data_IF_293471559393
#
_entry.id   IF_293471559393
#
_cell.length_a   1.000
_cell.length_b   1.000
_cell.length_c   1.000
_cell.angle_alpha   90.00
_cell.angle_beta   90.00
_cell.angle_gamma   90.00
#
_symmetry.space_group_name_H-M   'P 1'
#
loop_
_entity.id
_entity.type
_entity.pdbx_description
1 polymer ?
#
# COMPACT_ATOMS: atom_id res chain seq x y z
N UNK A 1 16.08 148.73 -43.42
CA UNK A 1 17.28 149.02 -43.10
C UNK A 1 17.11 149.28 -41.88
N UNK A 2 15.84 150.21 -41.07
CA UNK A 2 15.88 150.59 -40.05
C UNK A 2 15.52 149.65 -39.03
N UNK A 3 14.53 148.32 -39.26
CA UNK A 3 13.92 147.48 -38.25
C UNK A 3 15.63 146.91 -37.21
N UNK A 4 16.71 146.48 -37.93
CA UNK A 4 17.67 145.74 -37.70
C UNK A 4 18.63 146.99 -36.63
N UNK A 5 18.42 148.80 -36.97
CA UNK A 5 19.39 149.64 -35.63
C UNK A 5 18.06 149.30 -34.55
N UNK A 6 16.91 149.24 -34.48
CA UNK A 6 16.27 149.59 -33.27
C UNK A 6 16.27 147.84 -32.50
N UNK A 7 16.43 146.82 -33.15
CA UNK A 7 16.68 145.70 -32.78
C UNK A 7 18.29 145.72 -31.85
N UNK A 8 19.22 146.02 -32.74
CA UNK A 8 20.77 146.55 -32.59
C UNK A 8 20.09 147.50 -30.77
N UNK A 9 19.64 148.14 -30.42
CA UNK A 9 19.42 148.82 -28.93
C UNK A 9 18.70 148.17 -28.16
N UNK A 10 17.32 147.43 -28.37
CA UNK A 10 17.05 146.23 -27.52
C UNK A 10 17.33 145.74 -27.04
N UNK A 11 18.61 144.65 -27.89
CA UNK A 11 19.37 143.80 -27.73
C UNK A 11 20.67 144.26 -26.10
N UNK A 12 21.31 145.65 -26.52
CA UNK A 12 22.21 146.59 -25.61
C UNK A 12 21.30 146.67 -24.68
N UNK A 13 20.54 146.97 -24.39
CA UNK A 13 19.52 147.53 -22.90
C UNK A 13 18.89 146.14 -22.04
N UNK A 14 19.01 145.17 -23.42
CA UNK A 14 18.81 143.26 -22.59
C UNK A 14 20.02 142.92 -22.04
N UNK A 15 20.83 143.56 -22.60
CA UNK A 15 22.65 143.09 -22.19
C UNK A 15 22.79 144.14 -21.04
N UNK A 16 22.58 145.22 -20.87
CA UNK A 16 22.72 145.84 -19.35
C UNK A 16 21.88 145.51 -18.62
N UNK A 17 20.83 144.87 -18.54
CA UNK A 17 19.67 144.54 -17.48
C UNK A 17 20.14 143.09 -17.08
N UNK A 18 20.27 142.29 -18.03
CA UNK A 18 21.39 141.24 -17.50
C UNK A 18 22.79 141.54 -17.24
N UNK A 19 23.03 142.26 -17.13
CA UNK A 19 25.23 142.83 -16.41
C UNK A 19 24.23 143.16 -14.89
N UNK A 20 23.45 143.85 -14.84
CA UNK A 20 22.89 144.65 -13.63
C UNK A 20 22.26 143.63 -12.72
N UNK A 21 21.19 142.35 -13.41
CA UNK A 21 21.15 141.48 -12.46
C UNK A 21 22.03 140.33 -11.64
N UNK A 22 23.37 139.94 -12.27
CA UNK A 22 24.24 139.63 -12.56
C UNK A 22 24.79 139.86 -11.38
N UNK A 23 24.64 141.41 -11.23
CA UNK A 23 25.65 142.21 -10.13
C UNK A 23 24.70 142.00 -8.79
N UNK A 24 23.24 141.65 -8.55
CA UNK A 24 22.67 141.46 -7.80
C UNK A 24 23.04 139.78 -7.10
N UNK A 25 22.62 138.97 -8.10
CA UNK A 25 23.37 137.81 -7.64
C UNK A 25 24.57 137.71 -7.32
N UNK A 26 25.04 138.55 -7.65
CA UNK A 26 26.81 138.51 -7.33
C UNK A 26 26.66 139.04 -5.29
N UNK A 27 25.91 139.61 -5.00
CA UNK A 27 26.03 140.30 -4.15
C UNK A 27 24.98 139.70 -2.53
N UNK A 28 24.35 138.66 -3.23
CA UNK A 28 23.30 138.14 -2.38
C UNK A 28 24.20 136.73 -2.27
N UNK A 29 25.70 136.49 -1.69
CA UNK A 29 26.07 135.42 -1.26
C UNK A 29 25.09 134.54 -0.50
N UNK A 30 24.93 132.98 -0.39
CA UNK A 30 24.61 131.94 0.41
C UNK A 30 25.65 132.55 1.87
N UNK A 31 25.13 132.26 3.27
CA UNK A 31 25.79 132.37 3.99
C UNK A 31 26.88 131.49 4.76
N UNK A 32 28.36 131.90 4.39
CA UNK A 32 29.54 130.97 4.57
C UNK A 32 29.56 129.27 5.04
N UNK A 33 28.60 129.29 6.24
CA UNK A 33 28.76 127.99 6.75
C UNK A 33 28.05 127.10 6.67
N UNK A 34 26.72 127.02 6.21
CA UNK A 34 25.59 126.39 6.16
C UNK A 34 25.60 125.49 4.96
N UNK A 35 26.27 126.28 3.79
CA UNK A 35 26.34 125.73 2.11
C UNK A 35 27.15 124.69 2.62
N UNK A 36 27.97 124.58 2.83
CA UNK A 36 29.52 123.76 2.62
C UNK A 36 28.71 122.61 3.55
N UNK A 37 28.30 122.46 5.17
CA UNK A 37 27.75 121.42 5.46
C UNK A 37 26.22 120.54 4.78
N UNK A 38 25.72 120.83 4.46
CA UNK A 38 24.61 120.51 3.63
C UNK A 38 24.98 120.04 2.10
N UNK A 39 25.86 120.06 1.73
CA UNK A 39 26.30 120.04 0.29
C UNK A 39 26.90 118.73 0.36
N UNK A 40 28.08 118.37 1.57
CA UNK A 40 28.63 116.96 2.20
C UNK A 40 27.22 116.12 2.27
N UNK A 41 26.90 116.34 3.33
CA UNK A 41 25.26 115.18 3.59
C UNK A 41 24.30 114.72 2.52
N UNK A 42 24.54 115.98 1.50
CA UNK A 42 23.75 115.52 0.26
C UNK A 42 24.36 115.06 -0.36
N UNK A 43 26.05 115.16 -0.88
CA UNK A 43 26.69 114.23 -1.49
C UNK A 43 26.91 112.52 -0.56
N UNK A 44 26.91 112.81 0.43
CA UNK A 44 27.29 111.59 1.16
C UNK A 44 25.71 110.78 1.15
N UNK A 45 24.74 111.12 1.02
CA UNK A 45 23.31 110.49 0.77
C UNK A 45 23.40 110.55 -0.30
N UNK A 46 23.53 111.09 -1.41
CA UNK A 46 23.91 110.74 -2.99
C UNK A 46 24.68 109.55 -3.58
N UNK A 47 26.17 109.23 -2.56
CA UNK A 47 26.45 108.37 -2.51
C UNK A 47 26.01 106.88 -1.91
N UNK A 48 25.26 106.78 -0.79
CA UNK A 48 24.79 106.11 -0.19
C UNK A 48 23.25 105.55 -1.20
N UNK A 49 22.67 106.40 -1.82
CA UNK A 49 21.70 106.06 -2.80
C UNK A 49 22.33 105.45 -3.91
N UNK A 50 23.19 106.11 -4.37
CA UNK A 50 23.86 105.26 -5.80
C UNK A 50 24.51 103.85 -5.30
N UNK A 51 25.13 103.32 -3.95
CA UNK A 51 25.23 102.25 -4.01
C UNK A 51 24.08 101.40 -3.90
N UNK A 52 22.78 102.09 -3.08
CA UNK A 52 22.10 101.27 -2.65
C UNK A 52 21.10 100.44 -3.95
N UNK A 53 20.77 101.76 -5.39
CA UNK A 53 20.81 101.27 -6.63
C UNK A 53 21.42 100.38 -7.19
N UNK A 54 22.91 100.00 -7.19
CA UNK A 54 23.60 99.48 -7.66
C UNK A 54 23.91 97.98 -7.02
N UNK A 55 23.09 98.12 -5.57
CA UNK A 55 23.13 96.83 -5.03
C UNK A 55 21.50 96.44 -5.34
N UNK A 56 20.65 96.76 -5.54
CA UNK A 56 19.37 96.53 -5.95
C UNK A 56 19.29 95.70 -7.57
N UNK A 57 19.72 96.40 -8.00
CA UNK A 57 20.09 96.48 -9.50
C UNK A 57 20.70 94.77 -9.75
N UNK A 58 21.85 94.57 -9.14
CA UNK A 58 22.77 93.50 -8.63
C UNK A 58 21.99 92.54 -8.52
N UNK A 59 21.03 92.80 -7.10
CA UNK A 59 20.09 91.63 -6.45
C UNK A 59 18.96 91.35 -7.38
N UNK A 60 18.40 92.33 -8.08
CA UNK A 60 17.72 92.16 -9.15
C UNK A 60 18.13 91.09 -10.11
N UNK A 61 19.31 91.49 -11.22
CA UNK A 61 20.08 90.80 -11.78
C UNK A 61 20.23 89.20 -11.19
N UNK A 62 20.70 88.99 -10.37
CA UNK A 62 20.91 87.98 -9.90
C UNK A 62 19.68 87.34 -9.83
N UNK A 63 18.53 87.79 -9.29
CA UNK A 63 17.28 86.96 -8.97
C UNK A 63 16.70 86.54 -10.42
N UNK A 64 16.84 87.59 -11.47
CA UNK A 64 16.64 87.60 -12.97
C UNK A 64 17.13 86.32 -13.11
N UNK A 65 18.40 86.00 -13.21
CA UNK A 65 19.39 84.96 -13.54
C UNK A 65 18.85 83.58 -12.90
N UNK A 66 18.60 83.92 -11.67
CA UNK A 66 18.54 82.47 -10.95
C UNK A 66 16.67 82.03 -11.13
N UNK A 67 15.86 82.44 -11.34
CA UNK A 67 14.73 82.64 -11.84
C UNK A 67 14.84 82.08 -13.40
N UNK A 68 15.35 82.66 -13.87
CA UNK A 68 15.58 82.07 -16.00
C UNK A 68 16.27 80.67 -15.54
N UNK A 69 17.15 80.61 -14.42
CA UNK A 69 18.27 79.26 -14.43
C UNK A 69 17.51 78.07 -14.19
N UNK A 70 16.52 78.37 -13.15
CA UNK A 70 15.46 77.58 -12.55
C UNK A 70 14.30 77.48 -13.70
N UNK A 71 13.99 78.78 -14.28
CA UNK A 71 12.85 78.33 -15.64
C UNK A 71 13.44 77.02 -16.37
N UNK A 72 14.94 77.79 -16.88
CA UNK A 72 15.28 76.96 -17.84
C UNK A 72 15.75 74.90 -17.62
N UNK A 73 16.03 75.15 -16.28
CA UNK A 73 16.18 73.54 -15.40
C UNK A 73 14.61 73.32 -15.69
N UNK A 74 13.98 74.25 -15.02
CA UNK A 74 12.27 73.20 -14.97
C UNK A 74 11.16 73.49 -16.34
N UNK A 75 11.70 73.85 -17.76
CA UNK A 75 11.37 73.70 -18.99
C UNK A 75 11.63 72.85 -19.60
N UNK A 76 11.59 71.15 -19.33
CA UNK A 76 11.71 70.31 -20.54
C UNK A 76 9.75 70.40 -20.45
N UNK A 77 9.14 71.01 -20.68
CA UNK A 77 7.45 70.64 -20.64
C UNK A 77 7.28 69.52 -21.61
N UNK A 78 8.08 69.51 -22.35
CA UNK A 78 8.71 67.88 -23.18
C UNK A 78 8.34 66.76 -22.47
N UNK A 79 9.02 66.74 -21.09
CA UNK A 79 8.75 65.28 -20.24
C UNK A 79 7.92 65.13 -19.20
N UNK A 80 7.00 66.34 -18.83
CA UNK A 80 5.95 66.54 -17.99
C UNK A 80 5.29 65.74 -18.78
N UNK A 81 4.90 66.32 -20.63
CA UNK A 81 3.62 65.79 -21.36
C UNK A 81 3.99 65.13 -21.78
N UNK A 82 5.10 64.03 -22.06
CA UNK A 82 5.03 63.08 -22.52
C UNK A 82 4.74 62.17 -21.82
N UNK A 83 5.08 62.19 -20.03
CA UNK A 83 4.59 60.98 -19.07
C UNK A 83 3.38 61.26 -18.80
N UNK A 84 2.26 62.60 -19.02
CA UNK A 84 0.90 62.71 -18.82
C UNK A 84 0.40 61.78 -20.07
N UNK A 85 1.01 61.69 -21.28
CA UNK A 85 0.15 61.31 -22.28
C UNK A 85 0.44 59.66 -22.47
N UNK A 86 1.74 59.31 -21.64
CA UNK A 86 2.26 57.93 -21.64
C UNK A 86 1.24 57.35 -20.22
N UNK A 87 1.01 58.02 -19.24
CA UNK A 87 0.15 57.84 -18.33
C UNK A 87 -1.31 57.60 -18.74
N UNK A 88 -1.76 58.64 -19.47
CA UNK A 88 -3.33 58.29 -19.77
C UNK A 88 -3.02 57.05 -20.80
N UNK A 89 -2.22 56.79 -21.99
CA UNK A 89 -2.47 55.49 -22.86
C UNK A 89 -2.00 54.40 -21.99
N UNK A 90 -1.46 54.82 -20.70
CA UNK A 90 -1.09 53.25 -20.11
C UNK A 90 -2.78 52.91 -19.48
N UNK A 91 -3.42 54.17 -18.65
CA UNK A 91 -4.63 54.11 -18.03
C UNK A 91 -5.76 54.03 -19.37
N UNK A 92 -5.42 54.03 -20.13
CA UNK A 92 -6.64 53.51 -21.29
C UNK A 92 -6.09 52.15 -21.77
N UNK A 93 -4.85 51.26 -21.73
CA UNK A 93 -4.64 50.03 -22.18
C UNK A 93 -4.96 49.89 -20.89
N UNK A 94 -4.63 49.62 -19.60
CA UNK A 94 -5.06 49.25 -19.06
C UNK A 94 -6.64 48.98 -18.37
N UNK A 95 -7.57 49.65 -19.00
CA UNK A 95 -9.18 49.74 -19.00
C UNK A 95 -9.29 48.92 -19.76
N UNK A 96 -9.03 48.69 -21.38
CA UNK A 96 -8.86 47.86 -22.13
C UNK A 96 -8.42 46.23 -21.65
N UNK A 97 -7.64 45.92 -20.88
CA UNK A 97 -7.79 44.77 -20.18
C UNK A 97 -8.09 44.67 -18.91
N UNK A 98 -8.81 45.35 -18.47
CA UNK A 98 -9.77 44.99 -17.54
C UNK A 98 -11.18 44.52 -18.00
N UNK A 99 -11.39 45.33 -19.35
CA UNK A 99 -12.51 44.88 -19.94
C UNK A 99 -12.52 43.35 -20.48
N UNK A 100 -11.41 43.05 -21.32
CA UNK A 100 -11.01 41.87 -21.44
C UNK A 100 -11.02 40.88 -20.96
N UNK A 101 -10.37 40.95 -19.50
CA UNK A 101 -10.43 40.01 -18.37
C UNK A 101 -12.40 39.62 -18.08
N UNK A 102 -12.65 41.04 -18.50
CA UNK A 102 -14.37 40.74 -17.47
C UNK A 102 -15.35 40.28 -18.57
N UNK A 103 -14.77 40.06 -19.71
CA UNK A 103 -15.46 39.74 -21.37
C UNK A 103 -15.19 37.89 -20.86
N UNK A 104 -13.60 37.58 -20.58
CA UNK A 104 -12.97 36.30 -20.68
C UNK A 104 -13.57 35.68 -19.41
N UNK A 105 -13.93 36.44 -18.21
CA UNK A 105 -14.25 35.89 -16.88
C UNK A 105 -16.28 35.52 -17.39
N UNK A 106 -17.01 36.08 -18.13
CA UNK A 106 -18.22 35.93 -18.50
C UNK A 106 -18.46 34.85 -19.21
N UNK A 107 -17.75 34.85 -20.12
CA UNK A 107 -17.34 33.88 -21.38
C UNK A 107 -17.12 31.89 -20.91
N UNK A 108 -16.29 32.26 -19.78
CA UNK A 108 -15.76 31.43 -18.76
C UNK A 108 -16.63 30.56 -17.87
N UNK A 109 -17.44 31.43 -17.59
CA UNK A 109 -18.91 31.21 -16.55
C UNK A 109 -20.08 30.61 -17.59
N UNK A 110 -20.06 31.38 -19.03
CA UNK A 110 -21.17 30.56 -19.52
C UNK A 110 -20.59 29.21 -19.95
N UNK A 111 -19.33 29.04 -20.51
CA UNK A 111 -18.54 27.81 -21.04
C UNK A 111 -19.10 26.30 -19.51
N UNK A 112 -18.56 27.41 -18.35
CA UNK A 112 -18.73 26.02 -17.18
C UNK A 112 -19.68 25.76 -16.80
N UNK A 113 -20.76 26.92 -17.23
CA UNK A 113 -22.45 26.19 -17.25
C UNK A 113 -23.02 25.42 -18.19
N UNK A 114 -21.92 25.50 -19.51
CA UNK A 114 -22.96 25.27 -20.32
C UNK A 114 -23.77 23.74 -20.39
N UNK A 115 -24.45 23.07 -21.30
CA UNK A 115 -24.96 21.96 -21.41
C UNK A 115 -24.34 21.02 -21.40
N UNK A 116 -23.01 21.39 -22.40
CA UNK A 116 -22.58 20.32 -23.48
C UNK A 116 -21.24 20.06 -22.31
N UNK A 117 -20.76 20.80 -21.47
CA UNK A 117 -19.75 20.85 -20.51
C UNK A 117 -20.17 19.98 -19.57
N UNK A 118 -21.70 20.25 -18.68
CA UNK A 118 -22.06 19.45 -17.85
C UNK A 118 -22.47 17.57 -18.90
N UNK A 119 -22.70 17.06 -20.15
CA UNK A 119 -23.27 16.31 -20.45
C UNK A 119 -21.64 15.35 -20.27
N UNK A 120 -20.22 16.21 -20.90
CA UNK A 120 -19.19 15.30 -20.81
C UNK A 120 -18.46 15.13 -19.49
N UNK A 121 -18.70 16.05 -18.50
CA UNK A 121 -18.67 15.63 -17.32
C UNK A 121 -19.15 13.91 -16.66
N UNK A 122 -20.49 14.09 -16.91
CA UNK A 122 -21.07 13.14 -17.19
C UNK A 122 -20.95 11.70 -17.90
N UNK A 123 -20.29 11.69 -19.09
CA UNK A 123 -19.33 10.71 -19.81
C UNK A 123 -18.31 10.61 -19.53
N UNK A 124 -17.57 11.55 -18.74
CA UNK A 124 -16.19 11.33 -18.53
C UNK A 124 -16.40 10.60 -17.14
N UNK A 125 -17.48 10.77 -15.91
CA UNK A 125 -17.91 9.93 -15.01
C UNK A 125 -18.43 8.29 -14.72
N UNK A 126 -19.24 8.16 -15.93
CA UNK A 126 -19.77 7.06 -16.94
C UNK A 126 -18.42 6.04 -17.39
N UNK A 127 -17.37 6.82 -18.38
CA UNK A 127 -16.01 5.97 -18.96
C UNK A 127 -15.18 5.74 -17.47
N UNK A 128 -15.18 6.77 -16.57
CA UNK A 128 -14.13 6.30 -15.15
C UNK A 128 -15.15 4.93 -14.66
N UNK A 129 -16.04 5.13 -14.44
CA UNK A 129 -16.76 3.71 -14.03
C UNK A 129 -16.71 2.68 -14.39
N UNK A 130 -16.85 2.31 -15.69
CA UNK A 130 -16.77 1.50 -17.02
C UNK A 130 -15.15 0.96 -16.47
N UNK A 131 -14.04 1.39 -16.85
CA UNK A 131 -12.91 1.49 -16.18
C UNK A 131 -12.55 1.00 -15.14
N UNK A 132 -13.05 1.40 -14.15
CA UNK A 132 -12.63 0.77 -12.48
C UNK A 132 -13.22 -0.56 -12.65
N UNK A 133 -14.65 -0.56 -13.00
CA UNK A 133 -14.87 -1.92 -13.28
C UNK A 133 -13.98 -3.23 -14.22
N UNK A 134 -13.25 -2.20 -15.34
CA UNK A 134 -12.56 -3.22 -16.51
C UNK A 134 -11.44 -3.59 -15.32
N UNK A 135 -10.70 -2.54 -14.25
CA UNK A 135 -9.89 -2.80 -13.97
C UNK A 135 -9.82 -4.01 -12.32
N UNK A 136 -11.01 -3.96 -12.10
CA UNK A 136 -11.41 -4.55 -10.77
C UNK A 136 -11.28 -6.38 -11.93
N UNK A 137 -12.22 -6.16 -12.69
CA UNK A 137 -12.09 -7.48 -13.75
C UNK A 137 -10.94 -8.01 -13.68
N UNK A 138 -10.12 -7.53 -14.00
CA UNK A 138 -8.48 -7.65 -14.31
C UNK A 138 -7.96 -8.08 -13.22
N UNK A 139 -8.35 -7.25 -12.00
CA UNK A 139 -7.36 -7.84 -10.80
C UNK A 139 -8.32 -9.68 -10.80
N UNK A 140 -9.46 -9.73 -10.93
CA UNK A 140 -9.91 -11.04 -10.81
C UNK A 140 -9.60 -12.13 -11.28
N UNK A 141 -9.39 -11.96 -12.69
CA UNK A 141 -8.65 -12.55 -13.40
C UNK A 141 -7.34 -13.18 -13.29
N UNK A 142 -5.99 -11.99 -12.70
CA UNK A 142 -5.30 -12.59 -12.22
C UNK A 142 -5.06 -13.01 -11.11
N UNK A 143 -6.10 -13.16 -10.52
CA UNK A 143 -6.61 -13.32 -8.86
C UNK A 143 -6.91 -15.54 -8.92
N UNK A 144 -7.90 -15.40 -10.23
CA UNK A 144 -7.84 -16.26 -10.74
C UNK A 144 -6.76 -17.37 -11.25
N UNK A 145 -6.15 -16.74 -12.06
CA UNK A 145 -4.81 -17.06 -13.18
C UNK A 145 -3.90 -17.81 -12.26
N UNK A 146 -3.57 -16.85 -10.47
CA UNK A 146 -2.75 -17.60 -10.01
C UNK A 146 -3.55 -18.50 -8.73
N UNK A 147 -4.72 -18.75 -8.80
CA UNK A 147 -5.45 -20.05 -7.95
C UNK A 147 -5.27 -21.43 -8.73
N UNK A 148 -5.83 -21.10 -9.88
CA UNK A 148 -5.67 -22.22 -10.59
C UNK A 148 -4.58 -22.81 -10.92
N UNK A 149 -3.50 -22.91 -10.66
CA UNK A 149 -2.74 -24.27 -10.66
C UNK A 149 -2.24 -24.52 -8.89
N UNK A 150 -2.81 -24.05 -8.19
CA UNK A 150 -3.16 -24.46 -6.69
C UNK A 150 -4.23 -25.48 -6.92
N UNK A 151 -5.01 -25.07 -7.28
CA UNK A 151 -6.27 -25.84 -7.24
C UNK A 151 -6.05 -27.28 -7.73
N UNK A 152 -5.15 -27.08 -9.20
CA UNK A 152 -4.54 -28.44 -9.41
C UNK A 152 -4.00 -29.47 -8.57
N UNK A 153 -2.72 -28.49 -8.10
CA UNK A 153 -2.20 -28.90 -6.60
C UNK A 153 -2.47 -29.65 -5.82
N UNK A 154 -3.79 -29.14 -5.41
CA UNK A 154 -4.54 -29.72 -4.14
C UNK A 154 -5.17 -30.97 -4.68
N UNK A 155 -5.96 -30.96 -5.62
CA UNK A 155 -6.29 -32.13 -6.50
C UNK A 155 -5.51 -33.00 -7.13
N UNK A 156 -4.34 -32.99 -7.13
CA UNK A 156 -2.70 -33.93 -7.24
C UNK A 156 -3.40 -34.61 -5.90
N UNK A 157 -2.69 -33.70 -5.08
CA UNK A 157 -2.48 -34.22 -3.63
C UNK A 157 -4.05 -35.02 -2.94
N UNK A 158 -4.88 -35.11 -3.62
CA UNK A 158 -5.93 -34.99 -2.83
C UNK A 158 -5.92 -36.73 -3.35
N UNK A 159 -5.51 -36.56 -4.60
CA UNK A 159 -5.67 -38.10 -5.59
C UNK A 159 -4.72 -39.07 -4.85
N UNK A 160 -3.35 -38.50 -4.69
CA UNK A 160 -2.38 -38.86 -3.87
C UNK A 160 -3.06 -39.20 -2.44
N UNK A 161 -3.43 -38.92 -1.61
CA UNK A 161 -3.84 -39.21 -0.07
C UNK A 161 -4.74 -40.44 -0.35
N UNK A 162 -5.61 -40.46 -1.27
CA UNK A 162 -6.89 -41.19 -1.85
C UNK A 162 -6.40 -42.51 -2.17
N UNK A 163 -4.75 -42.51 -2.77
CA UNK A 163 -3.67 -44.00 -3.27
C UNK A 163 -3.48 -44.41 -1.69
N UNK A 164 -2.79 -43.47 -0.89
CA UNK A 164 -2.27 -43.92 0.22
C UNK A 164 -3.05 -44.41 1.06
N UNK A 165 -4.44 -43.86 1.25
CA UNK A 165 -5.38 -44.34 2.27
C UNK A 165 -5.56 -46.32 1.42
N UNK A 166 -5.33 -46.54 0.33
CA UNK A 166 -5.66 -47.52 -0.09
C UNK A 166 -4.77 -48.87 0.09
N UNK A 167 -3.38 -47.96 -0.22
CA UNK A 167 -2.56 -48.91 0.06
C UNK A 167 -2.07 -49.46 1.52
N UNK A 168 -2.43 -48.51 2.63
CA UNK A 168 -2.80 -48.53 4.13
C UNK A 168 -3.56 -49.58 4.18
N UNK A 169 -4.87 -49.73 4.40
CA UNK A 169 -6.05 -50.59 4.08
C UNK A 169 -5.51 -52.13 3.82
N UNK A 170 -4.65 -51.77 2.28
CA UNK A 170 -3.99 -53.57 1.84
C UNK A 170 -2.87 -53.77 2.66
N UNK A 171 -2.39 -52.67 3.30
CA UNK A 171 -1.40 -53.54 3.96
C UNK A 171 -2.13 -54.23 5.33
N UNK A 172 -3.10 -53.38 5.99
CA UNK A 172 -3.74 -54.06 7.43
C UNK A 172 -4.67 -55.16 7.21
N UNK A 173 -4.96 -55.45 6.11
CA UNK A 173 -5.93 -56.40 5.49
C UNK A 173 -4.35 -57.91 5.31
N UNK A 174 -3.81 -57.41 4.70
CA UNK A 174 -2.30 -58.15 4.62
C UNK A 174 -1.87 -58.36 5.66
N UNK A 175 -1.93 -57.87 6.82
CA UNK A 175 -1.47 -58.28 8.54
C UNK A 175 -2.99 -58.99 9.25
N UNK A 176 -3.92 -59.08 8.89
CA UNK A 176 -5.09 -59.65 9.28
C UNK A 176 -4.78 -61.21 8.88
N UNK A 177 -4.59 -61.45 7.21
CA UNK A 177 -4.68 -62.35 6.97
C UNK A 177 -3.25 -63.07 7.03
N UNK A 178 -2.41 -62.63 7.63
CA UNK A 178 -1.19 -63.41 7.98
C UNK A 178 -1.24 -63.43 9.54
N UNK A 179 -2.07 -63.43 10.32
CA UNK A 179 -2.52 -63.48 11.48
C UNK A 179 -3.11 -64.82 11.68
N UNK A 180 -4.34 -64.96 10.56
CA UNK A 180 -5.05 -65.89 10.49
C UNK A 180 -4.50 -67.08 9.56
N UNK A 181 -3.51 -67.09 9.11
CA UNK A 181 -2.54 -68.05 8.22
C UNK A 181 -1.56 -68.52 9.50
N UNK A 182 -1.07 -67.66 10.80
CA UNK A 182 -0.54 -68.34 11.47
C UNK A 182 -1.10 -69.46 12.30
N UNK A 183 -2.64 -68.84 12.25
CA UNK A 183 -3.75 -69.21 13.39
C UNK A 183 -4.01 -70.61 13.09
N UNK A 184 -4.45 -70.96 11.64
CA UNK A 184 -4.85 -71.85 10.81
C UNK A 184 -3.45 -73.19 10.65
N UNK A 185 -2.13 -72.42 10.60
CA UNK A 185 -1.06 -73.25 10.66
C UNK A 185 -0.92 -73.89 12.15
N UNK A 186 -1.37 -73.26 12.74
CA UNK A 186 -1.09 -73.72 14.33
C UNK A 186 -2.38 -74.64 14.87
N UNK A 187 -3.22 -74.62 14.19
CA UNK A 187 -4.34 -75.68 14.16
C UNK A 187 -4.23 -76.80 13.75
N UNK A 188 -3.50 -77.11 12.43
CA UNK A 188 -3.01 -78.10 11.85
C UNK A 188 -2.27 -79.15 12.52
N UNK A 189 -1.26 -78.34 12.90
CA UNK A 189 -0.11 -78.60 13.59
C UNK A 189 -0.84 -79.57 14.88
N UNK A 190 -1.85 -79.04 15.95
CA UNK A 190 -2.78 -79.53 17.24
C UNK A 190 -3.38 -80.72 16.32
N UNK A 191 -3.84 -80.17 15.43
CA UNK A 191 -4.59 -81.54 14.80
C UNK A 191 -3.77 -82.81 14.02
N UNK A 192 -2.63 -82.53 13.86
CA UNK A 192 -1.56 -83.80 13.14
C UNK A 192 -1.03 -84.23 14.52
N UNK A 193 -0.96 -83.41 15.42
CA UNK A 193 -0.46 -84.27 16.60
C UNK A 193 -1.54 -85.27 17.51
N UNK A 194 -2.78 -84.75 17.60
CA UNK A 194 -3.91 -85.59 18.17
C UNK A 194 -4.03 -86.82 16.87
N UNK A 195 -3.81 -86.38 15.93
CA UNK A 195 -3.89 -87.63 14.87
C UNK A 195 -3.10 -88.52 15.19
N UNK A 196 -2.36 -88.29 15.23
CA UNK A 196 -0.48 -89.26 15.41
C UNK A 196 -0.80 -90.27 16.77
N UNK A 197 -1.56 -89.53 17.64
CA UNK A 197 -1.73 -90.32 19.46
C UNK A 197 -2.68 -90.94 19.30
N UNK A 198 -3.66 -90.79 18.49
CA UNK A 198 -4.86 -91.91 17.76
C UNK A 198 -4.27 -93.00 17.22
N UNK A 199 -3.47 -93.18 16.44
CA UNK A 199 -2.68 -93.69 15.52
C UNK A 199 -1.89 -94.54 16.43
N UNK A 200 -1.27 -93.91 17.55
CA UNK A 200 -0.54 -95.12 18.26
C UNK A 200 -1.01 -95.69 19.30
N UNK A 201 -2.49 -95.26 19.97
CA UNK A 201 -3.30 -96.50 20.68
C UNK A 201 -4.19 -97.02 20.27
N UNK A 202 -4.14 -96.90 19.21
CA UNK A 202 -4.99 -97.64 17.81
C UNK A 202 -4.48 -99.32 17.64
N UNK A 203 -3.16 -98.45 17.35
CA UNK A 203 -1.77 -99.80 16.98
C UNK A 203 -1.88 -100.43 18.35
N UNK A 204 -1.83 -99.67 19.65
CA UNK A 204 -1.44 -100.49 20.81
C UNK A 204 -2.84 -101.44 21.51
N UNK A 205 -3.67 -100.77 20.68
CA UNK A 205 -5.10 -101.87 20.88
C UNK A 205 -4.57 -103.29 20.34
N UNK A 206 -5.18 -102.67 18.86
CA UNK A 206 -4.91 -103.83 18.20
C UNK A 206 -3.53 -105.01 18.74
N UNK A 207 -2.43 -104.53 18.58
CA UNK A 207 -1.28 -105.32 19.58
C UNK A 207 -2.16 -106.63 21.30
N UNK A 208 -2.43 -105.34 21.93
CA UNK A 208 -3.20 -106.11 22.79
C UNK A 208 -4.17 -107.33 22.84
N UNK A 209 -5.21 -107.03 21.81
CA UNK A 209 -6.01 -107.70 21.47
C UNK A 209 -5.50 -109.08 20.53
N UNK A 210 -4.43 -108.75 19.51
CA UNK A 210 -3.90 -110.39 19.01
C UNK A 210 -3.35 -110.98 19.95
N UNK A 211 -2.27 -110.48 21.47
CA UNK A 211 -1.88 -111.14 22.46
C UNK A 211 -2.76 -111.51 23.47
N UNK A 212 -4.38 -110.70 23.69
CA UNK A 212 -5.23 -111.51 24.16
C UNK A 212 -5.93 -112.63 24.03
N UNK A 213 -5.99 -112.87 22.31
CA UNK A 213 -6.70 -113.51 21.12
C UNK A 213 -5.88 -114.99 21.34
N UNK A 214 -4.32 -114.66 21.08
CA UNK A 214 -3.17 -115.83 21.33
C UNK A 214 -3.29 -116.54 22.68
N UNK A 215 -3.05 -115.86 23.64
CA UNK A 215 -2.96 -116.56 25.13
C UNK A 215 -4.54 -117.22 25.57
N UNK A 216 -5.78 -116.86 25.24
CA UNK A 216 -7.08 -117.29 25.28
C UNK A 216 -7.01 -118.66 24.23
N UNK A 217 -6.59 -118.84 23.08
CA UNK A 217 -6.36 -119.98 22.46
C UNK A 217 -5.22 -120.82 22.82
N UNK A 218 -4.26 -120.64 23.10
CA UNK A 218 -2.96 -121.63 24.31
C UNK A 218 -4.28 -121.98 25.51
N UNK A 219 -4.55 -121.45 26.24
CA UNK A 219 -5.17 -121.69 27.17
C UNK A 219 -6.45 -122.67 26.49
N UNK A 220 -7.25 -122.55 25.66
CA UNK A 220 -7.77 -123.40 25.76
C UNK A 220 -7.77 -125.06 24.26
N UNK A 221 -6.54 -124.57 23.80
CA UNK A 221 -5.84 -125.84 23.70
C UNK A 221 -5.32 -126.62 25.00
N UNK A 222 -4.80 -126.01 25.61
CA UNK A 222 -4.41 -126.90 27.09
C UNK A 222 -5.69 -127.12 28.27
N UNK A 223 -6.57 -126.31 28.04
CA UNK A 223 -7.63 -127.31 28.25
C UNK A 223 -8.59 -128.05 28.09
N UNK A 224 -8.04 -128.10 26.32
CA UNK A 224 -8.87 -129.25 25.73
C UNK A 224 -8.32 -130.75 25.41
N UNK A 225 -6.66 -130.55 26.18
CA UNK A 225 -5.80 -131.35 26.46
C UNK A 225 -5.56 -131.98 27.85
N UNK A 226 -6.29 -130.84 28.58
CA UNK A 226 -6.42 -131.61 30.48
C UNK A 226 -5.23 -131.25 31.09
N UNK A 227 -4.62 -130.09 30.21
CA UNK A 227 -2.59 -129.76 30.80
C UNK A 227 -2.72 -128.32 31.07
N UNK A 228 -4.27 -127.64 31.17
CA UNK A 228 -3.92 -126.38 31.57
C UNK A 228 -3.29 -125.89 32.78
N UNK A 229 -2.77 -124.82 33.08
CA UNK A 229 -1.95 -124.61 35.25
C UNK A 229 -2.70 -123.10 35.07
N UNK A 230 -2.47 -123.15 36.56
CA UNK A 230 -2.42 -121.43 36.78
C UNK A 230 -1.89 -120.68 35.90
N UNK A 231 -0.40 -120.79 35.71
CA UNK A 231 -0.06 -119.75 35.00
C UNK A 231 -0.03 -119.35 33.48
N UNK A 232 -1.15 -120.41 32.68
CA UNK A 232 -1.41 -119.61 31.39
C UNK A 232 -3.13 -119.18 31.85
N UNK A 233 -3.59 -119.42 32.90
CA UNK A 233 -4.69 -118.43 33.20
C UNK A 233 -4.33 -117.03 33.80
N UNK A 234 -3.49 -117.28 34.57
CA UNK A 234 -2.60 -115.73 34.99
C UNK A 234 -2.06 -114.74 33.53
N UNK A 235 -1.44 -115.41 32.89
CA UNK A 235 -1.18 -115.02 31.37
C UNK A 235 -2.38 -114.65 30.33
N UNK A 236 -3.52 -115.55 30.77
CA UNK A 236 -4.96 -114.74 29.69
C UNK A 236 -5.25 -113.77 30.52
N UNK A 237 -5.46 -113.56 31.84
CA UNK A 237 -6.03 -112.45 32.53
C UNK A 237 -5.05 -111.66 32.55
N UNK A 238 -3.87 -111.67 32.71
CA UNK A 238 -3.00 -110.23 32.14
C UNK A 238 -3.27 -109.92 30.94
N UNK A 239 -3.75 -110.55 30.32
CA UNK A 239 -4.01 -109.85 28.60
C UNK A 239 -5.09 -109.40 28.37
N UNK A 240 -6.42 -109.65 29.10
CA UNK A 240 -7.18 -109.42 29.26
C UNK A 240 -6.94 -108.06 30.11
N UNK A 241 -6.83 -107.90 31.14
CA UNK A 241 -6.66 -106.55 31.77
C UNK A 241 -5.38 -105.45 30.85
N UNK A 242 -4.28 -105.94 30.03
CA UNK A 242 -3.52 -105.19 28.90
C UNK A 242 -4.96 -105.02 27.60
N UNK A 243 -5.58 -105.47 27.37
CA UNK A 243 -6.60 -105.45 26.27
C UNK A 243 -7.84 -103.91 26.58
N UNK A 244 -8.38 -105.02 28.09
CA UNK A 244 -9.12 -103.50 28.53
C UNK A 244 -8.63 -102.26 28.85
N UNK A 245 -7.38 -101.89 29.08
CA UNK A 245 -6.95 -100.64 29.73
C UNK A 245 -6.27 -100.18 28.35
N UNK A 246 -5.84 -100.97 26.88
CA UNK A 246 -5.80 -100.45 25.62
C UNK A 246 -6.87 -100.29 24.82
N UNK A 247 -7.98 -100.63 25.24
CA UNK A 247 -9.81 -99.74 24.81
C UNK A 247 -9.91 -98.85 25.64
N UNK A 248 -10.22 -98.73 26.96
CA UNK A 248 -9.61 -97.41 27.51
C UNK A 248 -9.10 -96.68 26.94
N UNK A 249 -8.00 -96.78 26.89
CA UNK A 249 -7.09 -95.39 26.35
C UNK A 249 -7.42 -95.00 25.03
N UNK A 250 -7.28 -95.81 23.93
CA UNK A 250 -8.22 -95.65 22.59
C UNK A 250 -9.72 -94.92 22.56
N UNK A 251 -10.46 -95.05 23.27
CA UNK A 251 -11.62 -94.45 23.62
C UNK A 251 -11.58 -93.06 24.21
N UNK A 252 -10.49 -93.14 25.15
CA UNK A 252 -10.18 -91.67 25.61
C UNK A 252 -9.68 -90.88 25.02
N UNK A 253 -8.84 -91.59 23.93
CA UNK A 253 -8.14 -90.69 22.78
C UNK A 253 -9.04 -90.10 21.57
N UNK A 254 -9.89 -90.92 21.43
CA UNK A 254 -11.24 -90.76 20.29
C UNK A 254 -11.92 -89.52 20.89
N UNK A 255 -12.30 -89.54 22.09
CA UNK A 255 -13.16 -89.03 22.69
C UNK A 255 -12.16 -87.19 22.83
N UNK A 256 -11.03 -87.30 23.20
CA UNK A 256 -10.44 -86.24 22.89
C UNK A 256 -10.06 -85.48 21.67
N UNK A 257 -10.12 -86.54 20.87
CA UNK A 257 -9.77 -85.45 19.67
C UNK A 257 -11.02 -85.49 18.68
N UNK A 258 -12.37 -85.86 19.04
CA UNK A 258 -13.50 -85.43 18.82
C UNK A 258 -13.96 -83.68 19.46
N UNK A 259 -13.36 -83.89 20.63
CA UNK A 259 -13.27 -82.73 21.68
C UNK A 259 -12.57 -81.30 20.86
N UNK A 260 -11.33 -81.96 20.91
CA UNK A 260 -10.83 -80.96 20.50
C UNK A 260 -10.85 -80.20 18.76
N UNK A 261 -11.84 -81.04 17.78
CA UNK A 261 -12.27 -80.65 16.56
C UNK A 261 -13.52 -80.04 17.00
N UNK A 262 -14.21 -80.49 17.89
CA UNK A 262 -15.61 -79.80 18.04
C UNK A 262 -15.47 -78.41 18.88
N UNK A 263 -14.74 -78.28 19.94
CA UNK A 263 -14.77 -76.78 20.48
C UNK A 263 -14.43 -75.94 19.76
N UNK A 264 -13.27 -75.76 18.47
CA UNK A 264 -13.01 -74.67 18.03
C UNK A 264 -14.69 -74.27 17.03
N UNK A 265 -15.36 -75.40 16.71
CA UNK A 265 -16.51 -75.09 16.09
C UNK A 265 -17.84 -74.56 17.01
N UNK A 266 -17.48 -75.03 18.11
CA UNK A 266 -18.36 -74.59 19.53
C UNK A 266 -18.20 -72.95 20.04
N UNK A 267 -16.93 -72.54 19.98
CA UNK A 267 -16.61 -71.34 20.25
C UNK A 267 -16.58 -70.37 18.94
N UNK A 268 -16.45 -71.24 17.44
CA UNK A 268 -17.34 -69.95 16.68
C UNK A 268 -18.65 -70.11 16.32
N UNK A 269 -19.34 -71.37 16.72
CA UNK A 269 -20.93 -70.63 17.19
C UNK A 269 -21.18 -69.85 17.91
N UNK A 270 -21.08 -69.93 19.39
CA UNK A 270 -21.12 -69.06 20.30
C UNK A 270 -20.93 -67.54 19.77
N UNK A 271 -19.77 -67.22 19.16
CA UNK A 271 -19.96 -66.11 18.58
C UNK A 271 -20.63 -65.35 17.32
N UNK A 272 -20.87 -66.03 17.12
CA UNK A 272 -22.26 -65.99 15.79
C UNK A 272 -23.71 -65.68 16.36
N UNK A 273 -23.65 -66.48 17.30
CA UNK A 273 -25.23 -66.16 18.21
C UNK A 273 -25.11 -65.02 18.89
N UNK A 274 -24.09 -64.29 18.92
CA UNK A 274 -23.95 -63.29 20.30
C UNK A 274 -23.48 -61.71 19.49
N UNK A 275 -23.59 -62.06 18.18
CA UNK A 275 -23.51 -60.66 16.97
C UNK A 275 -25.29 -60.42 16.94
N UNK A 276 -26.05 -61.09 17.42
CA UNK A 276 -27.57 -60.95 16.70
C UNK A 276 -28.29 -60.38 17.64
N UNK A 277 -28.14 -59.94 18.60
CA UNK A 277 -28.34 -59.54 19.87
C UNK A 277 -27.53 -57.68 20.05
#
# INVERSE_FOLDING_TARGET
MSQIEELQRRIIAAMERIGSGIEVLRDAGPAAGDDVALRVALEEERVANAQLEERLKTIKEKHAQEIDALRTQSAPDGEADTLRTQLAEATSRLATVEAARAELADAKAVLENSDEVATLKAEIETLQSYRGSAEEAESLRSEVEQLTPIAYRAEEMEAELSRLRADLVDSERLTELNAELKMLRAERASHGAAMSRLDDDLQRLRKANEQLRGSVDELRAAAEAGVADADMLNRATAAELEATRAARASDAAEAHAVLARLEPLLTHANLAEGEVE
#
